data_IF_913300576155
#
_entry.id   IF_913300576155
#
_cell.length_a   1.000
_cell.length_b   1.000
_cell.length_c   1.000
_cell.angle_alpha   90.00
_cell.angle_beta   90.00
_cell.angle_gamma   90.00
#
_symmetry.space_group_name_H-M   'P 1'
#
loop_
_entity.id
_entity.type
_entity.pdbx_description
1 polymer ?
#
# COMPACT_ATOMS: atom_id res chain seq x y z
N UNK A 1 -19.45 -16.94 21.58
CA UNK A 1 -18.11 -16.06 21.20
C UNK A 1 -17.74 -16.19 20.08
N UNK A 2 -16.91 -15.56 19.27
CA UNK A 2 -16.46 -15.85 17.80
C UNK A 2 -15.11 -16.79 18.05
N UNK A 3 -15.35 -17.98 17.32
CA UNK A 3 -14.21 -18.72 17.02
C UNK A 3 -12.90 -17.85 16.18
N UNK A 4 -12.36 -17.81 16.63
CA UNK A 4 -11.19 -17.36 15.83
C UNK A 4 -10.04 -18.03 15.12
N UNK A 5 -10.47 -19.35 15.06
CA UNK A 5 -9.39 -20.50 14.60
C UNK A 5 -10.33 -21.04 13.16
N UNK A 6 -11.43 -20.11 13.35
CA UNK A 6 -12.44 -20.50 11.71
C UNK A 6 -12.34 -19.13 10.84
N UNK A 7 -12.13 -18.99 9.74
CA UNK A 7 -12.51 -18.29 9.02
C UNK A 7 -13.95 -17.55 9.36
N UNK A 8 -14.03 -16.11 9.92
CA UNK A 8 -14.98 -15.32 10.16
C UNK A 8 -15.53 -14.56 9.15
N UNK A 9 -15.59 -14.38 7.84
CA UNK A 9 -15.71 -13.40 6.33
C UNK A 9 -15.87 -14.57 5.45
N UNK A 10 -17.18 -14.48 5.01
CA UNK A 10 -17.35 -14.72 3.57
C UNK A 10 -16.15 -14.09 2.10
N UNK A 11 -15.83 -14.82 1.07
CA UNK A 11 -15.51 -13.95 0.14
C UNK A 11 -16.12 -12.84 -0.41
N UNK A 12 -15.62 -11.59 -0.87
CA UNK A 12 -16.32 -10.59 -1.32
C UNK A 12 -16.19 -10.95 -2.60
N UNK A 13 -17.07 -10.65 -3.80
CA UNK A 13 -17.43 -10.80 -5.20
C UNK A 13 -17.76 -9.00 -5.72
N UNK A 14 -17.13 -8.52 -6.61
CA UNK A 14 -17.44 -7.20 -7.13
C UNK A 14 -16.68 -7.77 -8.91
N UNK A 15 -18.08 -6.56 -9.53
CA UNK A 15 -17.82 -6.74 -10.80
C UNK A 15 -17.05 -5.73 -11.27
N UNK A 16 -16.80 -4.21 -10.90
CA UNK A 16 -16.26 -3.16 -11.32
C UNK A 16 -15.49 -2.79 -10.75
N UNK A 17 -15.04 -3.19 -9.51
CA UNK A 17 -13.70 -2.71 -8.63
C UNK A 17 -13.98 -3.34 -7.20
N UNK A 18 -12.66 -3.24 -6.81
CA UNK A 18 -12.46 -4.03 -5.44
C UNK A 18 -10.74 -3.56 -4.76
N UNK A 19 -11.37 -2.95 -3.49
CA UNK A 19 -10.33 -2.30 -2.70
C UNK A 19 -9.89 -3.59 -1.37
N UNK A 20 -8.81 -3.77 -0.99
CA UNK A 20 -8.24 -4.27 0.13
C UNK A 20 -7.23 -3.97 0.68
N UNK A 21 -7.56 -3.29 1.97
CA UNK A 21 -6.32 -2.77 3.12
C UNK A 21 -6.48 -3.28 4.28
N UNK A 22 -4.97 -3.07 5.23
CA UNK A 22 -5.42 -3.44 6.27
C UNK A 22 -6.77 -2.31 7.87
N UNK A 23 -6.54 -1.47 6.90
CA UNK A 23 -7.60 0.04 7.49
C UNK A 23 -9.16 -0.37 6.94
N UNK A 24 -10.30 -0.25 7.47
CA UNK A 24 -11.72 -0.19 6.66
C UNK A 24 -11.74 1.49 6.42
N UNK A 25 -10.81 2.61 6.77
CA UNK A 25 -10.99 3.50 6.12
C UNK A 25 -10.49 4.21 4.86
N UNK A 26 -9.33 3.10 5.46
CA UNK A 26 -8.32 3.73 4.34
C UNK A 26 -8.70 2.52 2.71
N UNK A 27 -9.37 1.63 2.86
CA UNK A 27 -10.47 0.76 2.26
C UNK A 27 -11.61 1.32 1.59
N UNK A 28 -12.48 2.21 2.70
CA UNK A 28 -13.60 3.01 2.25
C UNK A 28 -13.13 4.38 0.89
N UNK A 29 -11.93 5.22 1.40
CA UNK A 29 -11.86 6.22 0.74
C UNK A 29 -11.24 5.62 -0.93
N UNK A 30 -10.40 4.73 -0.79
CA UNK A 30 -9.74 3.99 -2.08
C UNK A 30 -11.35 3.61 -3.03
N UNK A 31 -12.48 2.74 -2.54
CA UNK A 31 -13.44 2.67 -3.21
C UNK A 31 -13.95 4.00 -3.50
N UNK A 32 -14.24 4.99 -2.48
CA UNK A 32 -15.00 6.08 -2.88
C UNK A 32 -14.39 7.16 -4.61
N UNK A 33 -12.77 6.51 -4.38
CA UNK A 33 -12.36 6.99 -5.81
C UNK A 33 -12.87 5.89 -6.97
N UNK A 34 -13.09 4.69 -6.81
CA UNK A 34 -12.94 4.26 -7.73
C UNK A 34 -14.52 4.41 -8.17
N UNK A 35 -15.39 4.86 -7.60
CA UNK A 35 -17.24 5.53 -7.71
C UNK A 35 -17.18 6.49 -8.45
N UNK A 36 -15.64 7.38 -7.86
CA UNK A 36 -15.92 8.87 -8.47
C UNK A 36 -15.63 8.67 -9.91
N UNK A 37 -15.18 7.71 -10.62
CA UNK A 37 -14.32 6.89 -12.24
C UNK A 37 -12.92 7.22 -11.96
N UNK A 38 -12.33 6.71 -10.91
CA UNK A 38 -10.66 6.55 -10.78
C UNK A 38 -10.49 5.62 -11.17
N UNK A 39 -9.28 5.28 -11.59
CA UNK A 39 -8.50 3.40 -11.76
C UNK A 39 -8.36 2.62 -10.24
N UNK A 40 -8.04 1.50 -10.73
CA UNK A 40 -7.05 1.01 -9.77
C UNK A 40 -6.22 1.60 -9.08
N UNK A 41 -5.06 2.35 -10.27
CA UNK A 41 -4.10 3.04 -9.64
C UNK A 41 -4.40 4.29 -8.56
N UNK A 42 -5.17 5.46 -9.03
CA UNK A 42 -5.83 6.36 -8.08
C UNK A 42 -6.24 5.63 -6.62
N UNK A 43 -7.10 4.95 -7.01
CA UNK A 43 -7.64 3.75 -5.72
C UNK A 43 -6.89 3.51 -4.58
N UNK A 44 -5.51 2.51 -5.33
CA UNK A 44 -4.25 2.61 -4.69
C UNK A 44 -3.58 3.43 -4.02
N UNK A 45 -3.03 4.38 -4.81
CA UNK A 45 -2.45 5.82 -4.50
C UNK A 45 -3.48 6.54 -2.98
N UNK A 46 -4.55 6.38 -3.04
CA UNK A 46 -5.27 7.23 -1.95
C UNK A 46 -5.15 6.35 -1.04
N UNK A 47 -5.60 4.60 -1.01
CA UNK A 47 -5.23 4.04 0.33
C UNK A 47 -4.08 4.04 0.97
N UNK A 48 -2.74 3.89 0.15
CA UNK A 48 -1.35 3.87 0.61
C UNK A 48 -1.48 5.21 1.41
N UNK A 49 -2.39 6.44 0.88
CA UNK A 49 -1.78 7.66 1.67
C UNK A 49 -2.91 7.41 2.80
N UNK A 50 -4.16 7.19 3.25
CA UNK A 50 -5.02 6.65 4.12
C UNK A 50 -4.02 6.27 4.98
N UNK A 51 -3.22 5.41 4.76
CA UNK A 51 -2.54 3.76 5.58
C UNK A 51 -1.41 4.94 6.58
N UNK A 52 -0.77 5.94 6.07
CA UNK A 52 -0.04 6.75 6.12
C UNK A 52 -0.89 7.21 7.65
N UNK A 53 -1.70 7.50 7.88
CA UNK A 53 -2.77 8.39 8.72
C UNK A 53 -3.28 7.22 9.60
N UNK A 54 -3.94 5.89 9.30
CA UNK A 54 -5.08 5.42 9.84
C UNK A 54 -3.58 4.16 10.53
N UNK A 55 -2.60 4.02 10.24
CA UNK A 55 -1.44 3.27 10.65
C UNK A 55 -0.29 3.66 10.64
N UNK A 56 0.21 4.91 11.48
CA UNK A 56 1.65 5.69 11.38
C UNK A 56 2.06 4.80 11.29
N UNK A 57 2.23 3.60 12.83
CA UNK A 57 3.06 2.76 13.46
C UNK A 57 3.68 1.84 12.31
N UNK A 58 2.71 1.49 11.30
CA UNK A 58 3.35 0.80 10.06
C UNK A 58 3.69 1.53 9.39
N UNK A 59 3.03 2.16 8.51
CA UNK A 59 3.79 3.36 6.94
C UNK A 59 3.69 4.75 7.69
N UNK A 60 4.19 5.45 6.37
CA UNK A 60 3.85 6.71 6.80
C UNK A 60 4.71 7.36 4.87
N UNK A 61 4.21 9.13 4.76
CA UNK A 61 5.14 9.92 4.07
C UNK A 61 6.69 8.91 3.48
N UNK A 62 7.15 9.41 4.66
CA UNK A 62 8.69 8.91 4.35
C UNK A 62 9.24 7.96 4.57
N UNK A 63 8.50 7.03 4.23
CA UNK A 63 8.72 5.41 3.45
C UNK A 63 8.87 5.35 2.06
N UNK A 64 9.03 4.01 1.96
CA UNK A 64 9.56 4.04 0.35
C UNK A 64 8.45 2.63 -0.30
N UNK A 65 8.03 2.65 -1.57
CA UNK A 65 7.23 2.02 -1.61
C UNK A 65 7.12 0.65 -3.02
N UNK A 66 6.78 -0.12 -3.61
CA UNK A 66 7.10 -1.28 -4.35
C UNK A 66 5.45 -1.49 -5.31
N UNK A 67 5.49 -1.32 -6.43
CA UNK A 67 4.17 -1.55 -6.89
C UNK A 67 4.22 -3.14 -7.92
N UNK A 68 3.07 -4.16 -7.97
CA UNK A 68 2.84 -4.87 -9.41
C UNK A 68 1.89 -4.15 -9.85
N UNK A 69 1.74 -3.65 -11.17
CA UNK A 69 0.93 -3.27 -12.00
C UNK A 69 0.74 -3.68 -13.39
N UNK A 70 -0.75 -4.03 -13.20
CA UNK A 70 -1.24 -4.60 -14.53
C UNK A 70 -2.23 -4.22 -15.11
N UNK A 71 -2.37 -3.57 -16.00
CA UNK A 71 -3.59 -2.84 -16.64
C UNK A 71 -4.55 -3.77 -17.25
N UNK A 72 -4.41 -4.77 -17.72
CA UNK A 72 -5.16 -5.55 -18.42
C UNK A 72 -4.89 -7.17 -18.12
N UNK A 73 -5.66 -8.20 -18.48
CA UNK A 73 -5.37 -9.45 -18.14
C UNK A 73 -4.30 -9.94 -19.48
N UNK A 74 -4.43 -9.48 -20.31
CA UNK A 74 -3.21 -10.18 -20.98
C UNK A 74 -2.27 -8.80 -20.95
N UNK A 75 -1.40 -7.84 -20.20
CA UNK A 75 -0.84 -6.99 -20.30
C UNK A 75 0.45 -7.13 -19.11
N UNK A 76 1.36 -6.94 -19.52
CA UNK A 76 2.63 -7.61 -18.76
C UNK A 76 2.49 -6.82 -17.70
N UNK A 77 3.05 -7.39 -16.75
CA UNK A 77 2.92 -6.72 -15.25
C UNK A 77 4.32 -5.61 -15.23
N UNK A 78 3.71 -4.58 -15.10
CA UNK A 78 5.13 -3.25 -14.69
C UNK A 78 5.20 -3.55 -13.21
N UNK A 79 6.44 -3.24 -13.14
CA UNK A 79 7.15 -3.31 -11.29
C UNK A 79 7.83 -2.17 -11.18
N UNK A 80 7.18 -1.58 -10.38
CA UNK A 80 8.22 -0.20 -9.91
C UNK A 80 8.88 -0.19 -8.49
N UNK A 81 10.45 -0.07 -8.39
CA UNK A 81 10.93 -0.02 -7.36
C UNK A 81 10.94 1.30 -7.18
N UNK A 82 10.42 1.90 -6.14
CA UNK A 82 10.18 3.29 -5.58
C UNK A 82 11.01 3.07 -4.32
N UNK A 83 12.13 2.29 -3.65
CA UNK A 83 12.99 2.60 -2.79
C UNK A 83 13.96 3.16 -2.93
N UNK A 84 13.92 4.05 -2.06
CA UNK A 84 14.98 5.33 -1.48
C UNK A 84 16.54 4.71 -1.29
N UNK A 85 17.70 5.49 -1.98
CA UNK A 85 19.07 5.12 -1.97
C UNK A 85 19.26 5.40 -0.42
N UNK A 86 20.51 5.17 0.00
CA UNK A 86 21.20 5.95 0.93
C UNK A 86 21.84 7.28 0.55
N UNK A 87 21.68 7.98 1.38
CA UNK A 87 21.88 9.52 1.30
C UNK A 87 23.44 9.55 0.76
N UNK A 88 24.12 10.26 -0.34
CA UNK A 88 25.39 10.46 -1.01
C UNK A 88 26.63 10.51 -0.27
N UNK A 89 26.55 11.24 1.37
CA UNK A 89 26.75 11.37 1.92
C UNK A 89 27.47 10.61 2.85
N UNK A 90 26.39 9.83 3.25
CA UNK A 90 26.05 8.53 4.21
C UNK A 90 27.11 7.43 4.19
N UNK A 91 27.90 7.26 4.88
CA UNK A 91 29.45 6.56 5.28
C UNK A 91 29.45 5.79 6.44
N UNK A 92 28.88 4.38 6.00
CA UNK A 92 29.13 3.42 7.10
C UNK A 92 30.46 3.41 8.16
N UNK A 93 31.69 4.41 7.79
CA UNK A 93 32.92 4.10 8.23
C UNK A 93 32.22 5.51 9.33
N UNK A 94 32.02 6.36 9.02
CA UNK A 94 31.26 7.64 9.89
C UNK A 94 30.90 7.57 10.73
N UNK A 95 29.38 6.49 10.27
CA UNK A 95 28.66 6.09 11.17
C UNK A 95 29.54 5.34 12.61
N UNK A 96 29.88 4.57 12.15
CA UNK A 96 31.00 3.88 13.16
C UNK A 96 31.66 4.69 14.15
N UNK A 97 32.14 5.37 13.83
CA UNK A 97 33.00 6.43 14.40
C UNK A 97 32.47 6.98 15.27
N UNK A 98 31.26 7.09 15.15
CA UNK A 98 30.35 8.16 15.71
C UNK A 98 29.15 7.25 17.07
N UNK A 99 29.95 5.58 16.78
CA UNK A 99 29.31 4.47 18.17
C UNK A 99 28.07 3.88 17.25
N UNK A 100 27.64 4.43 16.14
CA UNK A 100 26.24 3.58 15.55
C UNK A 100 27.15 1.99 15.05
#
# INVERSE_FOLDING_TARGET
>A
MRDFHLPGRSTVLASNGMCATSHPLATTAAIDVLKKGGNAVDAAVTGALLLGLCEPHMTGLGGDMFALIQKNPSSDILALNGSGRAPKNLSATNLRKQGF
#
